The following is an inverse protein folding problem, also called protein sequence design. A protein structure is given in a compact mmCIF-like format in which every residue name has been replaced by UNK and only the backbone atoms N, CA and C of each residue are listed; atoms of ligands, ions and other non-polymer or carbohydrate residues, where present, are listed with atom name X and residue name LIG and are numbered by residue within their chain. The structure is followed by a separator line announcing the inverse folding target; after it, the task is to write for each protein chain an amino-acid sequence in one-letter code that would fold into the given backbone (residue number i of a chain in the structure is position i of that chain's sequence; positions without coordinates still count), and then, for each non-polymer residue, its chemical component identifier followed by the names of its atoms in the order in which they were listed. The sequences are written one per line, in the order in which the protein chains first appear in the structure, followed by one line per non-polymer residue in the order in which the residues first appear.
data_IF_018127580955
#
_entry.id   IF_018127580955
#
_cell.length_a   1.000
_cell.length_b   1.000
_cell.length_c   1.000
_cell.angle_alpha   90.00
_cell.angle_beta   90.00
_cell.angle_gamma   90.00
#
_symmetry.space_group_name_H-M   'P 1'
#
loop_
_entity.id
_entity.type
_entity.pdbx_description
1 polymer ?
#
# COMPACT_ATOMS: atom_id res chain seq x y z
N UNK A 1 -10.81 13.65 -4.07
CA UNK A 1 -9.88 13.22 -3.70
C UNK A 1 -8.14 12.91 -3.53
N UNK A 2 -6.86 13.35 -3.59
CA UNK A 2 -5.94 12.57 -4.16
C UNK A 2 -5.55 11.17 -3.67
N UNK A 3 -5.11 10.00 -4.71
CA UNK A 3 -4.23 9.27 -3.99
C UNK A 3 -3.38 9.56 -2.93
N UNK A 4 -3.82 8.27 -2.06
CA UNK A 4 -1.94 8.40 -1.18
C UNK A 4 -2.33 7.18 -0.57
N UNK A 5 -0.88 5.65 -1.06
CA UNK A 5 -0.79 4.73 -0.95
C UNK A 5 -0.40 4.53 0.89
N UNK A 6 -0.17 5.20 1.78
CA UNK A 6 0.07 4.89 2.88
C UNK A 6 -1.09 5.17 3.90
N UNK A 7 -1.69 5.90 3.11
CA UNK A 7 -3.03 5.67 4.08
C UNK A 7 -4.01 4.73 3.80
N UNK A 8 -4.13 3.64 3.17
CA UNK A 8 -4.38 2.26 2.60
C UNK A 8 -3.94 1.61 4.30
N UNK A 9 -5.23 0.88 4.98
CA UNK A 9 -5.34 0.48 5.50
C UNK A 9 -4.74 -0.81 5.76
N UNK A 10 -4.60 -1.67 7.02
CA UNK A 10 -4.09 -2.84 6.33
C UNK A 10 -5.79 -3.85 5.91
N UNK A 11 -5.27 -4.48 4.89
CA UNK A 11 -6.09 -5.62 4.26
C UNK A 11 -6.69 -6.57 5.17
N UNK A 12 -8.08 -7.03 5.04
CA UNK A 12 -8.34 -8.77 5.69
C UNK A 12 -7.38 -9.85 5.37
N UNK A 13 -7.13 -10.33 6.05
CA UNK A 13 -6.03 -11.73 6.00
C UNK A 13 -6.93 -13.03 6.44
N UNK A 14 -8.00 -12.80 6.90
CA UNK A 14 -9.08 -13.76 7.30
C UNK A 14 -9.61 -14.69 6.38
N UNK A 15 -10.45 -13.54 5.20
CA UNK A 15 -11.08 -13.93 4.43
C UNK A 15 -10.93 -15.19 3.62
N UNK A 16 -11.56 -15.79 2.59
CA UNK A 16 -11.14 -16.37 1.68
C UNK A 16 -11.04 -15.54 0.88
N UNK A 17 -9.89 -15.81 -0.30
CA UNK A 17 -9.39 -14.86 -1.84
C UNK A 17 -10.71 -13.92 -2.11
N UNK A 18 -12.13 -14.88 -2.70
CA UNK A 18 -12.65 -14.68 -2.95
C UNK A 18 -13.85 -13.47 -2.57
N UNK A 19 -13.71 -13.37 -1.47
CA UNK A 19 -14.74 -12.84 -0.01
C UNK A 19 -13.55 -11.27 0.02
N UNK A 20 -12.50 -11.38 -0.11
CA UNK A 20 -11.59 -10.06 0.28
C UNK A 20 -12.07 -9.13 -0.54
N UNK A 21 -11.24 -7.73 -0.30
CA UNK A 21 -11.88 -6.12 -0.91
C UNK A 21 -10.41 -6.41 -1.56
N UNK A 22 -10.77 -5.70 -2.83
CA UNK A 22 -9.92 -5.50 -4.06
C UNK A 22 -9.05 -4.01 -3.62
N UNK A 23 -7.84 -4.55 -3.90
CA UNK A 23 -6.64 -3.84 -2.94
C UNK A 23 -6.14 -3.94 -1.89
N UNK A 24 -5.04 -3.05 -0.79
CA UNK A 24 -4.32 -3.13 -0.29
C UNK A 24 -3.16 -3.84 0.22
N UNK A 25 -3.65 -5.01 -0.40
CA UNK A 25 -2.59 -6.40 0.03
C UNK A 25 -1.22 -5.96 -0.10
N UNK A 26 -0.76 -5.31 -1.62
CA UNK A 26 0.58 -4.55 -1.99
C UNK A 26 1.33 -3.72 -1.18
N UNK A 27 0.31 -2.72 -0.20
CA UNK A 27 0.85 -2.14 0.33
C UNK A 27 1.02 -2.50 1.66
N UNK A 28 0.55 -3.69 2.23
CA UNK A 28 0.54 -4.35 3.15
C UNK A 28 1.82 -4.98 3.29
N UNK A 29 2.28 -5.68 2.14
CA UNK A 29 3.81 -6.56 1.83
C UNK A 29 4.46 -5.46 2.01
N UNK A 30 4.33 -4.43 1.41
CA UNK A 30 5.82 -3.04 1.13
C UNK A 30 5.99 -2.67 3.15
N UNK A 31 4.95 -2.74 3.88
CA UNK A 31 4.91 -1.90 5.25
C UNK A 31 5.66 -3.15 6.17
N UNK A 32 5.39 -5.20 5.37
CA UNK A 32 5.73 -6.15 6.30
C UNK A 32 7.27 -6.30 6.08
N UNK A 33 7.95 -5.33 4.94
CA UNK A 33 9.12 -6.13 4.18
C UNK A 33 10.21 -4.68 4.05
N UNK A 34 10.06 -3.66 4.60
CA UNK A 34 10.83 -2.66 4.49
C UNK A 34 10.86 -1.84 5.80
N UNK A 35 12.26 -1.29 5.94
CA UNK A 35 12.15 -0.30 7.18
C UNK A 35 11.53 1.00 7.45
N UNK A 36 11.65 1.35 6.21
CA UNK A 36 11.19 2.87 6.02
C UNK A 36 10.07 3.24 4.65
N UNK A 37 9.24 3.67 4.12
CA UNK A 37 8.22 3.88 3.25
C UNK A 37 8.01 5.12 2.67
N UNK A 38 8.31 5.84 2.07
CA UNK A 38 7.75 6.91 1.81
C UNK A 38 7.14 7.02 0.44
N UNK A 39 6.43 7.74 0.33
CA UNK A 39 5.03 8.31 -0.93
C UNK A 39 5.12 9.84 -1.39
N UNK A 40 5.05 10.36 -2.57
CA UNK A 40 4.69 11.31 -3.06
C UNK A 40 4.34 11.38 -4.48
N UNK A 41 3.09 12.24 -4.59
CA UNK A 41 2.72 12.39 -5.77
C UNK A 41 3.54 13.51 -6.86
N UNK A 42 3.85 13.61 -7.84
CA UNK A 42 4.82 14.62 -8.64
C UNK A 42 4.36 14.16 -9.87
N UNK A 43 4.16 15.37 -10.78
CA UNK A 43 4.06 15.02 -12.36
C UNK A 43 2.95 14.56 -12.76
N UNK A 44 1.95 13.82 -11.67
CA UNK A 44 0.76 13.15 -11.94
C UNK A 44 0.84 11.73 -12.42
N UNK A 45 2.22 11.27 -11.23
CA UNK A 45 3.31 9.98 -11.16
C UNK A 45 2.67 9.88 -9.40
N UNK A 46 2.79 8.42 -9.27
CA UNK A 46 2.70 7.98 -8.39
C UNK A 46 4.31 7.66 -7.94
N UNK A 47 5.31 8.14 -6.48
CA UNK A 47 6.70 7.76 -6.56
C UNK A 47 6.78 7.43 -5.02
N UNK A 48 7.18 6.28 -5.02
CA UNK A 48 7.40 4.99 -3.94
C UNK A 48 9.13 5.08 -3.75
N UNK A 49 9.22 4.97 -2.44
CA UNK A 49 10.62 5.18 -1.83
C UNK A 49 10.82 3.69 -0.64
N UNK A 50 11.18 3.42 -0.88
CA UNK A 50 11.52 1.95 0.19
C UNK A 50 12.95 2.12 0.34
N UNK A 51 13.18 1.92 1.86
CA UNK A 51 14.74 1.86 2.37
C UNK A 51 14.49 0.43 3.02
N UNK A 52 15.44 -0.33 2.72
CA UNK A 52 15.36 -1.92 3.40
C UNK A 52 16.82 -2.20 3.53
#
# INVERSE_FOLDING_TARGET
MLFDVLSIGEPDLIDDIDERKVGGLGVFIIKELVEDVQYRREDNKNILKLVI
#
